data_IF_810049425919
#
_entry.id   IF_810049425919
#
_cell.length_a   1.000
_cell.length_b   1.000
_cell.length_c   1.000
_cell.angle_alpha   90.00
_cell.angle_beta   90.00
_cell.angle_gamma   90.00
#
_symmetry.space_group_name_H-M   'P 1'
#
loop_
_entity.id
_entity.type
_entity.pdbx_description
1 polymer ?
#
# COMPACT_ATOMS: atom_id res chain seq x y z
N UNK A 1 -17.55 3.40 -39.78
CA UNK A 1 -17.21 2.48 -37.99
C UNK A 1 -18.31 1.39 -37.79
N UNK A 2 -17.59 0.16 -37.24
CA UNK A 2 -18.20 -0.44 -36.67
C UNK A 2 -19.04 -0.01 -35.45
N UNK A 3 -20.30 0.24 -35.16
CA UNK A 3 -20.95 0.67 -33.78
C UNK A 3 -20.42 0.24 -32.18
N UNK A 4 -19.76 -1.03 -32.80
CA UNK A 4 -19.80 -1.42 -31.12
C UNK A 4 -18.30 -1.68 -31.09
N UNK A 5 -17.35 -1.19 -31.28
CA UNK A 5 -15.99 -0.88 -30.87
C UNK A 5 -15.95 0.31 -29.64
N UNK A 6 -15.97 0.28 -28.41
CA UNK A 6 -15.52 1.50 -27.64
C UNK A 6 -14.40 2.41 -27.83
N UNK A 7 -12.98 1.63 -28.13
CA UNK A 7 -12.22 2.37 -29.00
C UNK A 7 -11.45 1.99 -30.18
N UNK A 8 -11.26 3.24 -30.99
CA UNK A 8 -10.31 2.82 -31.97
C UNK A 8 -9.23 2.52 -32.11
N UNK A 9 -8.10 2.40 -31.68
CA UNK A 9 -6.52 1.72 -31.16
C UNK A 9 -7.28 0.05 -30.91
N UNK A 10 -8.02 -0.38 -29.98
CA UNK A 10 -8.43 -1.13 -28.92
C UNK A 10 -9.45 -2.19 -29.80
N UNK A 11 -9.75 -2.80 -30.54
CA UNK A 11 -11.27 -3.07 -30.93
C UNK A 11 -11.86 -4.13 -29.85
N UNK A 12 -12.23 -4.05 -29.44
CA UNK A 12 -13.58 -5.04 -28.58
C UNK A 12 -14.65 -5.30 -28.37
N UNK A 13 -15.44 -5.91 -28.63
CA UNK A 13 -16.94 -6.20 -28.58
C UNK A 13 -17.52 -5.26 -27.26
N UNK A 14 -18.35 -4.45 -27.13
CA UNK A 14 -18.93 -4.06 -25.86
C UNK A 14 -19.77 -5.27 -25.32
N UNK A 15 -19.36 -5.86 -24.13
CA UNK A 15 -20.59 -6.92 -23.23
C UNK A 15 -21.77 -5.90 -22.95
N UNK A 16 -23.31 -6.60 -23.12
CA UNK A 16 -24.15 -6.18 -23.01
C UNK A 16 -24.28 -6.33 -21.22
N UNK A 17 -23.37 -5.67 -20.30
CA UNK A 17 -23.54 -5.16 -19.44
C UNK A 17 -23.49 -3.98 -19.11
N UNK A 18 -24.19 -3.34 -18.11
CA UNK A 18 -24.44 -2.01 -17.78
C UNK A 18 -22.53 -1.37 -17.70
N UNK A 19 -22.53 0.17 -18.06
CA UNK A 19 -21.34 0.43 -18.56
C UNK A 19 -20.76 0.71 -16.93
N UNK A 20 -20.89 0.79 -15.74
CA UNK A 20 -20.48 0.36 -14.74
C UNK A 20 -20.03 -0.91 -13.77
N UNK A 21 -20.69 -1.84 -15.15
CA UNK A 21 -20.12 -3.23 -14.51
C UNK A 21 -18.77 -3.56 -14.95
N UNK A 22 -17.72 -4.12 -14.20
CA UNK A 22 -16.77 -4.49 -14.57
C UNK A 22 -16.82 -6.13 -14.38
N UNK A 23 -16.56 -6.64 -15.70
CA UNK A 23 -16.87 -8.28 -16.07
C UNK A 23 -15.11 -8.86 -15.87
N UNK A 24 -15.16 -10.21 -15.30
CA UNK A 24 -14.31 -10.48 -15.35
C UNK A 24 -13.43 -10.93 -16.87
N UNK A 25 -13.82 -10.90 -18.01
CA UNK A 25 -12.89 -10.74 -18.98
C UNK A 25 -12.60 -9.08 -19.52
N UNK A 26 -13.34 -8.44 -18.92
CA UNK A 26 -12.68 -6.72 -19.13
C UNK A 26 -11.13 -6.70 -18.22
N UNK A 27 -11.53 -7.17 -17.13
CA UNK A 27 -10.17 -7.09 -15.80
C UNK A 27 -8.90 -7.97 -16.47
N UNK A 28 -9.31 -9.24 -17.07
CA UNK A 28 -8.31 -10.11 -17.85
C UNK A 28 -7.44 -9.19 -18.82
N UNK A 29 -8.19 -8.46 -19.89
CA UNK A 29 -7.97 -7.41 -20.75
C UNK A 29 -7.01 -6.61 -20.46
N UNK A 30 -7.79 -5.98 -19.43
CA UNK A 30 -6.88 -5.06 -18.98
C UNK A 30 -5.28 -5.09 -17.93
N UNK A 31 -5.57 -6.44 -17.40
CA UNK A 31 -4.39 -6.97 -16.47
C UNK A 31 -3.19 -7.48 -17.81
N UNK A 32 -3.85 -7.76 -19.05
CA UNK A 32 -3.48 -8.34 -20.13
C UNK A 32 -2.23 -6.96 -20.42
N UNK A 33 -3.26 -6.18 -20.80
CA UNK A 33 -2.06 -4.43 -21.35
C UNK A 33 -1.64 -4.08 -20.30
N UNK A 34 -1.48 -4.42 -18.91
CA UNK A 34 -0.53 -3.99 -17.96
C UNK A 34 0.78 -4.67 -18.08
N UNK A 35 0.41 -6.16 -17.85
CA UNK A 35 2.16 -7.08 -18.50
C UNK A 35 2.35 -6.72 -19.51
N UNK A 36 1.89 -6.39 -20.58
CA UNK A 36 2.44 -5.52 -21.60
C UNK A 36 3.28 -4.73 -21.20
N UNK A 37 2.84 -3.75 -20.71
CA UNK A 37 3.43 -2.26 -19.98
C UNK A 37 4.56 -2.72 -19.31
N UNK A 38 4.25 -3.31 -18.31
CA UNK A 38 5.25 -3.77 -17.09
C UNK A 38 6.72 -4.28 -18.28
N UNK A 39 7.88 -3.28 -17.94
CA UNK A 39 8.91 -4.38 -19.08
C UNK A 39 10.09 -5.01 -18.23
N UNK A 40 9.95 -4.83 -16.77
CA UNK A 40 10.53 -5.96 -16.05
C UNK A 40 9.96 -6.14 -14.71
N UNK A 41 10.02 -7.32 -14.03
CA UNK A 41 9.84 -8.17 -13.43
C UNK A 41 10.80 -8.75 -13.19
N UNK A 42 11.17 -8.35 -11.47
CA UNK A 42 11.89 -8.68 -10.41
C UNK A 42 11.12 -9.39 -9.37
N UNK A 43 11.90 -10.99 -8.63
CA UNK A 43 11.37 -11.75 -7.68
C UNK A 43 12.41 -12.01 -6.98
N UNK A 44 14.03 -11.39 -6.94
CA UNK A 44 15.50 -12.09 -6.74
C UNK A 44 15.43 -11.57 -5.13
N UNK A 45 14.43 -10.36 -4.79
CA UNK A 45 14.73 -8.86 -3.43
C UNK A 45 13.77 -9.95 -2.51
N UNK A 46 14.47 -9.31 -1.65
CA UNK A 46 13.63 -8.90 -0.39
C UNK A 46 12.38 -7.74 -0.10
N UNK A 47 11.24 -7.77 -0.47
CA UNK A 47 10.29 -6.60 -0.34
C UNK A 47 9.50 -6.75 0.70
N UNK A 48 9.68 -5.55 1.67
CA UNK A 48 8.74 -5.50 2.61
C UNK A 48 7.03 -5.01 2.32
N UNK A 49 6.26 -5.92 2.61
CA UNK A 49 4.71 -6.03 2.34
C UNK A 49 4.47 -6.36 1.02
N UNK A 50 5.43 -7.73 1.22
CA UNK A 50 5.06 -8.40 -0.51
C UNK A 50 5.41 -7.86 -1.79
N UNK A 51 5.40 -6.82 -1.70
CA UNK A 51 5.58 -5.69 -3.56
C UNK A 51 5.80 -4.78 -3.25
N UNK A 52 5.99 -4.24 -4.02
CA UNK A 52 6.71 -2.23 -4.33
C UNK A 52 6.83 -1.90 -6.15
N UNK A 53 6.92 -1.23 -6.20
CA UNK A 53 7.65 -0.46 -7.74
C UNK A 53 9.11 0.19 -7.52
N UNK A 54 9.40 0.23 -8.60
CA UNK A 54 10.30 1.47 -8.96
C UNK A 54 10.05 2.80 -8.58
N UNK A 55 11.27 3.62 -8.65
CA UNK A 55 10.64 5.19 -8.38
C UNK A 55 10.22 5.64 -9.83
N UNK A 56 11.03 5.18 -10.84
CA UNK A 56 10.20 5.35 -12.22
C UNK A 56 9.03 4.24 -12.73
N UNK A 57 8.40 3.08 -12.06
CA UNK A 57 7.64 2.82 -12.33
C UNK A 57 7.90 2.09 -13.34
N UNK A 58 8.81 1.84 -13.73
CA UNK A 58 9.08 0.50 -14.84
C UNK A 58 9.47 -1.29 -14.73
N UNK A 59 10.03 -1.25 -13.18
CA UNK A 59 9.77 -2.26 -12.73
C UNK A 59 9.15 -2.72 -11.43
N UNK A 60 8.77 -3.51 -11.81
CA UNK A 60 7.45 -4.12 -10.42
C UNK A 60 8.79 -5.55 -9.50
N UNK A 61 8.62 -5.19 -8.06
CA UNK A 61 9.07 -5.88 -7.16
C UNK A 61 8.08 -6.76 -6.43
N UNK A 62 8.39 -8.23 -6.72
CA UNK A 62 7.77 -9.08 -6.15
C UNK A 62 8.59 -10.10 -5.03
N UNK A 63 8.18 -9.80 -3.76
CA UNK A 63 9.07 -10.66 -2.86
C UNK A 63 9.49 -11.97 -2.99
N UNK A 64 10.56 -12.37 -3.16
CA UNK A 64 11.36 -13.61 -3.13
C UNK A 64 11.33 -14.86 -2.42
N UNK A 65 10.65 -14.64 -1.35
CA UNK A 65 9.95 -15.50 -0.28
C UNK A 65 8.22 -15.75 -0.60
N UNK A 66 7.89 -15.20 -0.86
CA UNK A 66 6.29 -15.28 -1.97
C UNK A 66 6.59 -16.12 -2.84
N UNK A 67 5.20 -17.13 -2.79
CA UNK A 67 5.22 -18.45 -3.35
C UNK A 67 4.45 -17.87 -4.99
N UNK A 68 4.64 -18.24 -6.22
CA UNK A 68 3.99 -17.91 -7.57
C UNK A 68 2.62 -17.68 -7.37
N UNK A 69 2.32 -19.07 -6.64
CA UNK A 69 0.77 -19.52 -7.10
C UNK A 69 0.16 -20.31 -5.61
N UNK A 70 -1.10 -20.23 -5.55
CA UNK A 70 -1.64 -21.28 -4.44
C UNK A 70 -2.50 -22.24 -5.08
N UNK A 71 -2.95 -22.76 -4.38
CA UNK A 71 -4.07 -24.04 -4.32
C UNK A 71 -5.16 -23.35 -3.92
N UNK A 72 -6.53 -22.97 -4.82
CA UNK A 72 -7.75 -22.48 -4.26
C UNK A 72 -8.95 -24.06 -5.21
N UNK A 73 -9.58 -24.51 -4.28
CA UNK A 73 -10.63 -25.56 -4.52
C UNK A 73 -10.21 -26.64 -5.72
N UNK A 74 -8.77 -26.75 -5.39
CA UNK A 74 -8.21 -27.66 -6.37
C UNK A 74 -7.58 -27.05 -7.93
N UNK A 75 -7.32 -25.68 -7.94
CA UNK A 75 -7.27 -25.25 -8.86
C UNK A 75 -5.74 -24.30 -8.09
N UNK A 76 -4.60 -24.06 -9.53
CA UNK A 76 -3.67 -23.22 -9.37
C UNK A 76 -3.77 -21.80 -9.41
N UNK A 77 -3.40 -21.37 -8.50
CA UNK A 77 -3.72 -19.25 -8.73
C UNK A 77 -2.25 -18.48 -8.59
N UNK A 78 -2.49 -18.33 -10.20
CA UNK A 78 -1.37 -17.15 -10.08
C UNK A 78 -1.12 -16.22 -9.26
N UNK A 79 -0.66 -15.74 -8.73
CA UNK A 79 -0.47 -14.64 -7.58
C UNK A 79 0.18 -13.02 -8.23
N UNK A 80 1.13 -13.17 -8.58
CA UNK A 80 1.96 -11.92 -9.39
C UNK A 80 0.89 -11.36 -10.28
N UNK A 81 -0.09 -11.86 -10.53
CA UNK A 81 -0.92 -10.84 -11.95
C UNK A 81 -1.61 -9.47 -10.78
N UNK A 82 -1.99 -10.11 -9.43
CA UNK A 82 -2.95 -9.24 -8.60
C UNK A 82 -2.30 -8.31 -8.17
N UNK A 83 -0.76 -9.01 -7.35
CA UNK A 83 0.13 -7.77 -7.22
C UNK A 83 0.85 -6.84 -8.41
N UNK A 84 1.17 -7.21 -9.41
CA UNK A 84 1.19 -6.30 -10.63
C UNK A 84 -0.01 -5.33 -10.74
N UNK A 85 -1.37 -6.00 -10.87
CA UNK A 85 -2.60 -5.24 -11.09
C UNK A 85 -2.08 -3.87 -10.05
N UNK A 86 -2.02 -4.25 -8.60
CA UNK A 86 -2.13 -3.43 -7.51
C UNK A 86 -1.50 -2.48 -7.54
N UNK A 87 0.18 -2.66 -7.62
CA UNK A 87 1.47 -1.75 -7.78
C UNK A 87 1.27 -1.01 -9.19
N UNK A 88 0.57 -1.27 -10.17
CA UNK A 88 0.50 -0.53 -11.44
C UNK A 88 -0.36 0.45 -11.35
N UNK A 89 -1.73 -0.12 -10.51
CA UNK A 89 -2.80 1.46 -10.39
C UNK A 89 -2.37 2.00 -9.44
N UNK A 90 -1.82 1.58 -8.56
CA UNK A 90 -1.49 2.79 -7.41
C UNK A 90 -0.48 3.63 -8.00
N UNK A 91 0.64 3.43 -8.85
CA UNK A 91 1.67 4.14 -9.24
C UNK A 91 1.01 4.79 -10.14
N UNK A 92 0.45 4.60 -11.25
CA UNK A 92 -0.75 5.22 -11.88
C UNK A 92 -1.27 6.68 -11.71
N UNK A 93 -2.01 6.03 -10.38
CA UNK A 93 -2.65 7.10 -9.90
C UNK A 93 -2.07 8.40 -9.02
N UNK A 94 -0.48 7.60 -8.69
CA UNK A 94 -0.08 9.01 -7.72
C UNK A 94 0.86 9.32 -9.33
N UNK A 95 1.51 8.79 -10.03
CA UNK A 95 2.43 9.86 -11.55
C UNK A 95 1.61 10.58 -12.00
N UNK A 96 0.24 9.71 -12.59
CA UNK A 96 -0.52 10.59 -13.72
C UNK A 96 -1.82 12.10 -13.29
N UNK A 97 -2.43 11.35 -11.91
CA UNK A 97 -2.77 12.05 -11.50
C UNK A 97 -2.34 12.85 -9.86
N UNK A 98 -1.29 12.77 -9.57
CA UNK A 98 -0.85 13.31 -7.94
C UNK A 98 -1.24 13.31 -6.92
N UNK A 99 -2.46 11.80 -6.93
CA UNK A 99 -3.29 11.24 -5.94
C UNK A 99 -2.28 10.88 -4.57
N UNK A 100 -2.82 11.30 -3.26
CA UNK A 100 -2.27 10.55 -2.16
C UNK A 100 -2.44 9.26 -1.90
N UNK A 101 -0.90 9.33 -1.80
CA UNK A 101 -0.94 7.79 -1.99
C UNK A 101 -1.58 6.61 -0.85
N UNK A 102 -2.27 6.85 0.29
CA UNK A 102 -3.32 6.00 0.69
C UNK A 102 -4.85 6.42 -0.01
N UNK A 103 -4.69 7.31 -1.08
CA UNK A 103 -6.24 7.12 -2.02
C UNK A 103 -5.47 6.13 -3.12
N UNK A 104 -4.52 6.19 -3.69
CA UNK A 104 -4.04 5.48 -4.25
C UNK A 104 -4.20 3.83 -4.07
N UNK A 105 -3.45 3.71 -3.01
CA UNK A 105 -3.65 2.78 -2.33
C UNK A 105 -5.03 1.76 -1.86
N UNK A 106 -5.77 2.77 -1.79
CA UNK A 106 -7.21 2.31 -1.11
C UNK A 106 -8.17 1.76 -2.95
N UNK A 107 -7.52 2.60 -3.65
CA UNK A 107 -7.87 1.86 -5.70
C UNK A 107 -7.61 0.92 -5.89
N UNK A 108 -6.20 0.91 -5.22
CA UNK A 108 -5.50 -0.23 -5.95
C UNK A 108 -5.90 -1.96 -4.99
N UNK A 109 -6.02 -1.63 -4.26
CA UNK A 109 -6.72 -2.96 -3.40
C UNK A 109 -8.27 -2.98 -3.77
N UNK A 110 -8.75 -2.31 -4.11
CA UNK A 110 -10.07 -2.49 -4.64
C UNK A 110 -9.87 -3.41 -6.45
N UNK A 111 -9.23 -2.78 -6.84
CA UNK A 111 -9.08 -2.73 -8.31
C UNK A 111 -8.14 -4.87 -8.13
N UNK A 112 -7.78 -5.12 -7.29
CA UNK A 112 -7.10 -6.31 -6.73
C UNK A 112 -8.54 -7.03 -6.25
N UNK A 113 -8.78 -6.76 -5.60
CA UNK A 113 -9.59 -7.43 -4.99
C UNK A 113 -10.90 -8.14 -6.30
N UNK A 114 -11.52 -6.86 -7.26
CA UNK A 114 -12.04 -7.10 -8.79
C UNK A 114 -11.55 -8.41 -9.32
N UNK A 115 -10.19 -8.14 -9.32
CA UNK A 115 -9.46 -9.09 -10.37
C UNK A 115 -9.54 -10.61 -9.42
N UNK A 116 -8.77 -10.69 -8.01
CA UNK A 116 -9.42 -12.12 -7.16
C UNK A 116 -10.24 -12.47 -7.51
N UNK A 117 -11.42 -11.78 -7.45
CA UNK A 117 -13.13 -12.13 -7.60
C UNK A 117 -13.74 -12.79 -8.83
N UNK A 118 -12.37 -12.07 -9.71
CA UNK A 118 -13.31 -12.24 -11.64
C UNK A 118 -12.48 -13.69 -11.86
N UNK A 119 -11.54 -14.49 -11.24
CA UNK A 119 -10.93 -15.64 -11.03
C UNK A 119 -11.72 -16.78 -9.95
N UNK A 120 -12.69 -16.11 -9.59
CA UNK A 120 -13.56 -17.21 -9.10
C UNK A 120 -13.08 -17.40 -7.10
N UNK A 121 -12.12 -16.58 -6.75
CA UNK A 121 -11.35 -16.84 -5.60
C UNK A 121 -11.85 -15.93 -4.65
N UNK A 122 -12.28 -16.01 -3.33
CA UNK A 122 -12.72 -15.06 -2.59
C UNK A 122 -11.73 -14.28 -2.33
N UNK A 123 -11.48 -13.13 -1.86
CA UNK A 123 -10.91 -12.35 -0.96
C UNK A 123 -10.51 -12.59 0.28
N UNK A 124 -11.00 -12.80 1.07
CA UNK A 124 -11.36 -13.70 2.45
C UNK A 124 -10.05 -15.18 2.66
N UNK A 125 -10.13 -15.74 1.12
CA UNK A 125 -9.51 -16.70 0.99
C UNK A 125 -7.87 -16.74 0.75
N UNK A 126 -7.52 -15.26 -0.42
CA UNK A 126 -6.47 -14.87 -0.82
C UNK A 126 -5.97 -13.70 0.15
N UNK A 127 -6.74 -12.89 0.87
CA UNK A 127 -5.93 -12.23 2.29
C UNK A 127 -5.52 -13.15 3.10
N UNK A 128 -6.45 -14.65 3.41
CA UNK A 128 -5.40 -15.45 4.73
C UNK A 128 -4.13 -15.78 3.91
N UNK A 129 -4.51 -15.97 2.56
CA UNK A 129 -2.88 -16.66 1.63
C UNK A 129 -1.65 -15.74 1.94
N UNK A 130 -2.26 -13.85 1.85
CA UNK A 130 -1.41 -13.57 1.86
C UNK A 130 -1.12 -12.93 3.36
N UNK A 131 -1.76 -12.68 3.85
CA UNK A 131 -1.39 -12.59 5.54
C UNK A 131 -0.46 -13.66 5.99
N UNK A 132 -0.13 -14.70 6.06
CA UNK A 132 1.26 -15.84 6.04
C UNK A 132 2.68 -15.15 5.75
N UNK A 133 2.40 -14.35 4.65
CA UNK A 133 3.76 -14.09 3.90
C UNK A 133 3.70 -12.92 4.59
N UNK A 134 2.93 -12.00 4.72
CA UNK A 134 3.28 -10.24 5.30
C UNK A 134 4.12 -10.55 6.81
N UNK A 135 3.74 -11.43 7.80
CA UNK A 135 4.32 -11.10 8.68
C UNK A 135 5.34 -12.20 8.77
N UNK A 136 5.64 -12.83 8.09
CA UNK A 136 6.84 -13.26 7.97
C UNK A 136 8.19 -12.81 7.51
N UNK A 137 8.08 -12.18 6.61
CA UNK A 137 8.62 -11.66 5.64
C UNK A 137 8.61 -9.94 6.66
N UNK A 138 8.10 -9.00 7.46
CA UNK A 138 7.66 -8.02 7.95
C UNK A 138 9.13 -8.65 9.23
N UNK A 139 8.94 -9.82 10.19
CA UNK A 139 9.50 -10.07 10.72
C UNK A 139 11.33 -10.32 10.76
N UNK A 140 12.01 -10.97 9.14
CA UNK A 140 12.68 -11.43 8.78
C UNK A 140 13.75 -10.48 8.49
N UNK A 141 14.95 -10.34 8.74
CA UNK A 141 16.11 -9.67 8.48
C UNK A 141 16.15 -9.48 6.74
N UNK A 142 15.79 -8.50 6.49
CA UNK A 142 15.88 -7.52 5.22
C UNK A 142 17.34 -8.00 4.57
N UNK A 143 17.81 -8.72 3.90
CA UNK A 143 19.17 -9.00 3.77
C UNK A 143 19.45 -8.29 1.94
N UNK A 144 18.52 -8.42 0.98
CA UNK A 144 18.65 -7.80 -0.27
C UNK A 144 17.36 -6.98 -0.92
N UNK A 145 17.16 -5.85 -0.20
CA UNK A 145 16.56 -5.03 -0.99
C UNK A 145 16.49 -3.84 -1.69
N UNK A 146 16.21 -3.96 -2.96
CA UNK A 146 16.53 -2.91 -4.43
C UNK A 146 17.13 -1.69 -3.98
N UNK A 147 17.67 -0.93 -4.90
CA UNK A 147 18.73 0.16 -4.60
C UNK A 147 17.51 1.41 -4.96
N UNK A 148 16.60 1.23 -5.63
CA UNK A 148 15.87 1.93 -6.85
C UNK A 148 14.13 1.85 -6.37
N UNK A 149 13.97 0.71 -5.22
CA UNK A 149 12.35 0.59 -4.91
C UNK A 149 12.05 1.89 -4.49
N UNK A 150 10.75 2.25 -4.37
CA UNK A 150 10.01 3.63 -3.47
C UNK A 150 9.61 3.40 -2.46
N UNK A 151 10.39 4.37 -1.44
CA UNK A 151 10.05 4.60 -0.29
C UNK A 151 9.03 5.33 -0.02
N UNK A 152 7.78 5.81 -0.81
CA UNK A 152 6.93 6.44 -0.19
C UNK A 152 6.53 5.59 0.40
N UNK A 153 4.95 4.58 0.32
CA UNK A 153 4.95 3.83 0.97
C UNK A 153 4.84 3.69 2.15
N UNK A 154 6.38 3.51 2.94
CA UNK A 154 7.34 3.11 3.98
C UNK A 154 7.10 4.27 4.80
N UNK A 155 6.83 5.89 3.80
CA UNK A 155 7.19 7.13 4.58
C UNK A 155 5.82 7.45 5.50
N UNK A 156 4.72 7.17 4.56
CA UNK A 156 3.27 7.56 4.05
C UNK A 156 2.59 6.53 5.84
N UNK A 157 2.90 5.51 5.67
CA UNK A 157 3.02 4.51 6.76
C UNK A 157 3.44 4.69 8.00
N UNK A 158 4.86 5.48 8.71
CA UNK A 158 5.72 6.19 9.20
C UNK A 158 6.01 4.65 9.96
N UNK A 159 6.91 4.04 9.09
CA UNK A 159 7.33 2.60 9.77
C UNK A 159 9.06 2.92 9.46
N UNK A 160 9.72 3.57 10.07
CA UNK A 160 11.27 4.20 10.66
C UNK A 160 11.72 3.54 10.43
N UNK A 161 11.56 2.30 11.42
CA UNK A 161 12.68 1.25 11.81
C UNK A 161 13.01 0.41 10.67
N UNK A 162 12.20 -0.01 9.76
CA UNK A 162 11.74 -0.35 8.50
C UNK A 162 12.48 -0.01 7.75
N UNK A 163 12.37 1.01 7.12
CA UNK A 163 13.07 2.17 6.35
C UNK A 163 14.81 2.19 6.56
N UNK A 164 15.04 2.21 8.04
CA UNK A 164 16.32 1.85 8.37
C UNK A 164 16.59 0.47 8.14
N UNK A 165 16.23 -0.77 8.52
CA UNK A 165 16.56 -1.57 8.03
C UNK A 165 16.78 -1.90 6.48
N UNK A 166 15.65 -1.28 5.89
CA UNK A 166 16.19 -1.28 4.23
C UNK A 166 17.08 -0.90 4.10
N UNK A 167 17.35 0.59 4.47
CA UNK A 167 19.04 1.39 4.25
C UNK A 167 20.19 0.37 4.19
N UNK A 168 20.54 -0.12 5.06
CA UNK A 168 21.28 -0.75 5.82
C UNK A 168 21.40 -1.77 5.29
N UNK A 169 20.11 -2.87 4.19
CA UNK A 169 20.15 -4.36 3.21
C UNK A 169 20.10 -4.03 1.86
N UNK A 170 20.10 -2.42 1.32
CA UNK A 170 20.32 -2.07 0.01
C UNK A 170 21.10 -3.12 -0.88
N UNK A 171 20.98 -4.10 -1.54
CA UNK A 171 21.60 -4.82 -2.52
C UNK A 171 22.41 -3.41 -3.31
N UNK A 172 24.13 -3.71 -2.58
CA UNK A 172 25.50 -3.10 -3.04
C UNK A 172 25.63 -3.50 -4.62
N UNK A 173 25.15 -4.30 -5.03
CA UNK A 173 25.44 -5.30 -6.47
C UNK A 173 24.52 -4.30 -7.72
N UNK A 174 23.49 -3.66 -7.49
CA UNK A 174 23.11 -2.60 -8.69
C UNK A 174 23.59 -1.09 -8.40
N UNK A 175 24.46 -0.88 -7.10
CA UNK A 175 25.06 0.47 -6.97
C UNK A 175 26.05 1.50 -8.43
N UNK A 176 26.09 0.62 -9.84
CA UNK A 176 26.28 1.58 -10.68
C UNK A 176 26.61 2.98 -10.45
N UNK A 177 26.69 3.39 -9.19
CA UNK A 177 26.74 5.06 -8.96
C UNK A 177 26.81 5.75 -8.23
N UNK A 178 27.99 6.48 -7.79
CA UNK A 178 28.23 7.40 -6.56
C UNK A 178 27.55 8.43 -6.14
N UNK A 179 26.72 7.79 -5.05
CA UNK A 179 26.15 8.87 -4.05
C UNK A 179 24.56 8.86 -3.88
N UNK A 180 23.79 7.81 -4.50
CA UNK A 180 22.26 7.41 -4.26
C UNK A 180 22.23 7.28 -2.99
N UNK A 181 22.77 6.29 -2.39
CA UNK A 181 22.73 5.81 -1.06
C UNK A 181 22.90 6.90 -0.05
N UNK A 182 23.77 7.67 -0.37
CA UNK A 182 24.09 8.71 0.96
C UNK A 182 23.22 9.86 0.67
N UNK A 183 22.42 10.08 -0.59
CA UNK A 183 21.58 10.93 -0.97
C UNK A 183 20.00 10.84 -0.39
N UNK A 184 19.87 9.24 -0.50
CA UNK A 184 18.54 8.60 0.34
C UNK A 184 18.74 8.50 2.15
N UNK A 185 19.88 8.45 2.39
CA UNK A 185 20.07 8.38 3.92
C UNK A 185 20.28 10.31 4.24
N UNK A 186 20.37 11.10 3.93
CA UNK A 186 20.22 12.43 4.07
C UNK A 186 18.26 12.45 4.34
N UNK A 187 17.99 12.22 2.96
CA UNK A 187 16.43 12.78 2.84
C UNK A 187 16.11 12.05 4.10
N UNK A 188 16.39 10.78 4.23
CA UNK A 188 15.83 9.88 5.43
C UNK A 188 15.92 10.76 6.87
N UNK A 189 17.25 10.89 6.86
CA UNK A 189 17.51 12.16 7.86
C UNK A 189 17.00 12.98 8.24
N UNK A 190 16.87 13.86 7.49
CA UNK A 190 16.28 15.13 7.69
C UNK A 190 14.60 14.66 8.09
N UNK A 191 13.82 13.97 7.08
CA UNK A 191 12.59 13.50 7.10
C UNK A 191 12.49 12.80 8.71
N UNK A 192 13.35 12.19 9.01
CA UNK A 192 13.11 11.63 10.29
C UNK A 192 13.00 12.71 11.55
N UNK A 193 14.27 13.21 11.19
CA UNK A 193 14.37 14.59 12.59
C UNK A 193 13.13 15.80 12.19
N UNK A 194 12.66 16.12 11.55
CA UNK A 194 10.90 16.62 10.98
C UNK A 194 10.01 16.26 11.73
N UNK A 195 9.68 14.84 11.66
CA UNK A 195 9.13 13.62 12.32
C UNK A 195 9.21 13.83 13.87
N UNK A 196 10.57 13.63 13.90
CA UNK A 196 10.68 13.87 15.58
C UNK A 196 10.21 15.15 16.49
N UNK A 197 10.74 16.02 15.58
CA UNK A 197 10.08 17.42 16.29
C UNK A 197 8.75 17.35 16.17
N UNK A 198 8.04 17.15 14.72
CA UNK A 198 6.02 17.00 15.30
C UNK A 198 5.94 16.41 16.49
N UNK A 199 6.44 14.95 16.39
CA UNK A 199 6.05 14.11 17.64
C UNK A 199 6.54 14.87 19.00
N UNK A 200 6.98 15.65 19.29
CA UNK A 200 7.24 16.82 20.22
C UNK A 200 6.72 18.02 20.35
N UNK A 201 5.65 18.25 19.22
CA UNK A 201 5.33 19.70 19.30
C UNK A 201 4.02 19.02 20.00
N UNK A 202 3.28 17.76 19.31
CA UNK A 202 2.65 17.10 19.73
C UNK A 202 2.08 16.80 21.16
N UNK A 203 3.04 15.42 21.59
CA UNK A 203 3.55 15.86 22.92
C UNK A 203 3.55 17.07 23.72
N UNK A 204 4.24 18.08 23.71
CA UNK A 204 3.90 19.61 24.23
C UNK A 204 2.64 19.94 23.90
N UNK A 205 1.69 19.28 22.49
CA UNK A 205 0.43 20.11 22.98
C UNK A 205 -0.48 19.45 23.66
N UNK A 206 -0.19 18.17 23.92
CA UNK A 206 -1.13 17.52 24.74
C UNK A 206 -1.04 17.79 26.52
N UNK A 207 0.29 18.04 26.49
CA UNK A 207 0.31 18.23 27.55
C UNK A 207 0.23 19.61 28.21
N UNK A 208 0.34 20.92 26.88
CA UNK A 208 -0.45 21.98 27.20
C UNK A 208 -1.99 21.96 27.29
N UNK A 209 -2.93 21.26 26.71
CA UNK A 209 -4.39 20.94 27.29
C UNK A 209 -4.73 20.48 28.72
N UNK A 210 -3.64 19.97 29.90
CA UNK A 210 -3.98 19.35 30.43
C UNK A 210 -3.72 20.27 31.84
N UNK A 211 -3.56 21.55 31.95
CA UNK A 211 -3.84 22.24 33.03
C UNK A 211 -5.19 22.99 32.76
N UNK A 212 -6.43 23.36 33.53
CA UNK A 212 -7.47 23.88 33.81
C UNK A 212 -7.25 23.41 35.44
N UNK A 213 -6.96 25.28 36.05
CA UNK A 213 -7.08 25.42 37.36
C UNK A 213 -8.46 25.08 38.18
N UNK A 214 -8.76 24.23 39.20
CA UNK A 214 -9.48 23.85 39.86
C UNK A 214 -9.97 24.90 40.69
N UNK A 215 -11.15 25.66 40.15
CA UNK A 215 -11.79 26.35 41.06
C UNK A 215 -12.31 25.85 42.25
N UNK A 216 -12.03 26.12 43.26
CA UNK A 216 -12.34 26.62 44.53
C UNK A 216 -14.06 26.53 44.78
N UNK A 217 -14.60 25.63 45.20
CA UNK A 217 -16.11 25.20 45.44
C UNK A 217 -16.23 25.82 46.55
N UNK A 218 -16.88 27.26 47.22
CA UNK A 218 -17.53 27.72 48.31
C UNK A 218 -18.27 26.81 48.77
N UNK A 219 -18.54 26.50 49.92
CA UNK A 219 -19.47 25.69 50.66
C UNK A 219 -20.80 26.36 50.61
N UNK A 220 -21.97 26.40 50.33
CA UNK A 220 -23.82 26.24 50.53
C UNK A 220 -24.41 25.44 51.13
N UNK A 221 -24.75 25.52 52.67
CA UNK A 221 -26.03 24.61 53.07
C UNK A 221 -27.07 24.73 52.66
N UNK A 222 -27.97 24.07 51.94
CA UNK A 222 -29.41 23.90 52.33
C UNK A 222 -30.26 22.92 52.51
N UNK A 223 -30.98 22.11 53.26
CA UNK A 223 -31.69 21.72 53.72
C UNK A 223 -32.70 20.52 52.54
N UNK A 224 -32.84 19.18 52.71
CA UNK A 224 -33.72 19.14 52.27
C UNK A 224 -35.18 18.53 52.42
N UNK A 225 -36.28 19.13 52.03
CA UNK A 225 -37.37 18.93 51.53
C UNK A 225 -38.01 18.16 50.86
N UNK A 226 -38.57 16.52 51.90
CA UNK A 226 -39.23 15.34 51.14
C UNK A 226 -40.69 15.72 51.11
N UNK A 227 -40.72 15.35 49.88
CA UNK A 227 -41.85 14.85 49.53
C UNK A 227 -42.37 14.20 48.41
N UNK A 228 -42.40 13.27 47.97
CA UNK A 228 -44.24 12.32 46.90
C UNK A 228 -43.77 11.34 46.97
N UNK A 229 -44.69 10.69 47.58
CA UNK A 229 -45.56 9.50 47.04
C UNK A 229 -47.03 9.61 47.16
N UNK A 230 -47.63 10.01 46.42
CA UNK A 230 -48.95 9.20 45.12
C UNK A 230 -49.14 9.67 44.70
#
# INVERSE_FOLDING_TARGET
>A
MPLNTCHPNAPHKKLKVPDWYVSALMLDRALDAILRRVKNFDRDHDIPYLAGYSKDGKTIYIDRHLPKSFTFRGRTVEVDRFLILHEEVEKTLIDQLGLHYLHAHQIATRAEEAAVNAERVTWAAYDRFMQKYVKSIGDERLSKVPADLDLKPYRDYHDYELMQRMIESIDKDVTRGPGGASKLKAELKEYADAFREEHRLDRRRLVGKGAKPAAKKTAKKAAPTKRAAI
#
